data_IF_847025823134
#
_entry.id   IF_847025823134
#
_cell.length_a   1.000
_cell.length_b   1.000
_cell.length_c   1.000
_cell.angle_alpha   90.00
_cell.angle_beta   90.00
_cell.angle_gamma   90.00
#
_symmetry.space_group_name_H-M   'P 1'
#
loop_
_entity.id
_entity.type
_entity.pdbx_description
1 polymer ?
#
# COMPACT_ATOMS: atom_id res chain seq x y z
N UNK A 1 -12.59 3.76 6.65
CA UNK A 1 -12.66 4.43 5.30
C UNK A 1 -11.21 4.74 4.04
N UNK A 2 -10.15 4.10 4.78
CA UNK A 2 -8.89 4.54 4.71
C UNK A 2 -8.83 3.21 3.38
N UNK A 3 -9.33 1.58 3.63
CA UNK A 3 -8.76 1.43 2.61
C UNK A 3 -8.81 1.52 1.11
N UNK A 4 -10.43 1.87 0.75
CA UNK A 4 -10.67 2.18 -0.75
C UNK A 4 -9.44 2.89 -1.08
N UNK A 5 -9.41 4.55 -0.26
CA UNK A 5 -8.23 5.48 -0.88
C UNK A 5 -7.10 4.92 -0.96
N UNK A 6 -6.68 4.07 -0.75
CA UNK A 6 -5.18 2.89 -0.19
C UNK A 6 -5.72 2.62 -1.84
N UNK A 7 -6.28 1.58 -1.88
CA UNK A 7 -6.55 0.46 -3.46
C UNK A 7 -6.59 1.64 -4.38
N UNK A 8 -7.42 2.74 -4.36
CA UNK A 8 -7.55 3.10 -5.57
C UNK A 8 -6.58 4.00 -6.07
N UNK A 9 -5.59 4.32 -5.06
CA UNK A 9 -4.30 4.87 -4.86
C UNK A 9 -3.14 4.04 -6.05
N UNK A 10 -3.01 2.75 -5.22
CA UNK A 10 -2.45 1.72 -5.97
C UNK A 10 -2.76 1.57 -7.68
N UNK A 11 -3.94 1.30 -7.67
CA UNK A 11 -4.63 1.23 -8.81
C UNK A 11 -4.95 2.60 -9.83
N UNK A 12 -4.30 3.72 -9.35
CA UNK A 12 -3.96 4.59 -10.50
C UNK A 12 -2.67 4.94 -11.02
N UNK A 13 -1.70 3.97 -10.26
CA UNK A 13 -0.34 3.91 -10.09
C UNK A 13 0.27 2.50 -10.49
N UNK A 14 -0.67 2.09 -11.22
CA UNK A 14 -0.48 0.34 -11.61
C UNK A 14 1.12 0.11 -12.24
N UNK A 15 1.99 -0.58 -12.01
CA UNK A 15 3.28 -1.00 -12.41
C UNK A 15 3.95 -0.21 -11.13
N UNK A 16 4.07 0.52 -10.33
CA UNK A 16 4.53 1.13 -9.80
C UNK A 16 4.48 1.12 -8.08
N UNK A 17 5.78 0.70 -7.48
CA UNK A 17 5.80 0.57 -6.18
C UNK A 17 5.96 1.56 -5.23
N UNK A 18 5.61 1.47 -4.04
CA UNK A 18 5.07 2.18 -2.93
C UNK A 18 5.41 1.85 -1.72
N UNK A 19 6.04 2.54 -0.73
CA UNK A 19 6.42 2.29 0.79
C UNK A 19 4.88 2.72 1.19
N UNK A 20 4.38 2.18 2.85
CA UNK A 20 3.26 2.81 3.73
C UNK A 20 3.73 3.68 3.45
N UNK A 21 5.20 4.54 3.71
CA UNK A 21 4.84 6.61 4.28
C UNK A 21 4.74 6.57 2.55
N UNK A 22 4.91 6.54 2.00
CA UNK A 22 4.73 7.29 0.45
C UNK A 22 2.98 7.24 0.37
N UNK A 23 2.65 6.30 0.05
CA UNK A 23 1.52 6.08 0.04
C UNK A 23 0.21 7.61 1.34
N UNK A 24 0.68 6.87 2.52
CA UNK A 24 0.20 7.87 3.28
C UNK A 24 0.50 9.44 3.23
N UNK A 25 1.56 9.73 2.61
CA UNK A 25 1.89 10.96 2.04
C UNK A 25 0.76 11.32 1.22
N UNK A 26 0.84 10.88 -0.05
CA UNK A 26 0.03 11.06 -0.78
C UNK A 26 -0.92 11.13 -0.98
N UNK A 27 -2.22 10.37 -0.18
CA UNK A 27 -3.52 9.95 0.32
C UNK A 27 -4.00 11.09 1.17
N UNK A 28 -2.77 12.15 2.40
CA UNK A 28 -2.67 12.41 3.60
C UNK A 28 -3.70 11.50 4.29
N UNK A 29 -3.22 10.64 4.53
CA UNK A 29 -3.54 9.18 5.86
C UNK A 29 -2.84 8.96 6.78
N UNK A 30 -2.87 8.76 8.14
CA UNK A 30 -1.92 8.38 8.68
C UNK A 30 -1.51 6.90 8.53
N UNK A 31 -0.20 6.55 8.31
CA UNK A 31 0.95 5.64 8.16
C UNK A 31 -0.08 4.36 9.24
N UNK A 32 -0.54 4.43 10.05
CA UNK A 32 -1.32 3.39 10.60
C UNK A 32 -2.24 2.87 9.82
N UNK A 33 -3.26 3.80 9.94
CA UNK A 33 -4.71 3.36 8.72
C UNK A 33 -3.86 2.65 7.38
N UNK A 34 -2.37 3.10 6.71
CA UNK A 34 -2.37 2.36 5.59
C UNK A 34 -1.94 1.84 5.73
N UNK A 35 -1.09 1.23 6.91
CA UNK A 35 -0.28 -0.25 7.43
C UNK A 35 -1.91 -0.91 7.75
N UNK A 36 -2.40 -0.75 8.35
CA UNK A 36 -3.94 -1.66 8.34
C UNK A 36 -4.62 -2.35 7.23
N UNK A 37 -4.94 -0.74 6.40
CA UNK A 37 -4.92 -0.92 5.11
C UNK A 37 -4.70 -2.16 4.00
N UNK A 38 -3.22 -1.94 4.27
CA UNK A 38 -2.37 -2.84 3.30
C UNK A 38 -2.42 -4.26 4.17
N UNK A 39 -2.20 -4.32 4.99
CA UNK A 39 -2.52 -5.75 5.65
C UNK A 39 -3.90 -6.63 5.34
N UNK A 40 -4.97 -5.93 4.97
CA UNK A 40 -6.17 -6.61 4.61
C UNK A 40 -5.83 -6.65 3.39
N UNK A 41 -5.33 -5.77 2.24
CA UNK A 41 -5.62 -5.78 1.28
C UNK A 41 -4.30 -6.88 0.73
N UNK A 42 -3.64 -7.11 1.54
CA UNK A 42 -2.60 -8.34 1.22
C UNK A 42 -3.31 -9.69 1.60
N UNK A 43 -3.92 -9.97 2.63
CA UNK A 43 -4.57 -11.05 2.40
C UNK A 43 -5.72 -11.11 1.43
N UNK A 44 -6.59 -9.90 1.14
CA UNK A 44 -7.34 -10.33 -0.34
C UNK A 44 -6.99 -10.64 -1.52
N UNK A 45 -5.07 -10.74 -1.45
CA UNK A 45 -4.44 -10.83 -2.57
C UNK A 45 -5.11 -9.33 -3.46
N UNK A 46 -5.23 -8.90 -3.34
CA UNK A 46 -5.38 -6.98 -4.84
C UNK A 46 -4.26 -6.50 -4.38
N UNK A 47 -3.27 -7.03 -3.45
CA UNK A 47 -1.97 -5.91 -3.89
C UNK A 47 -0.94 -6.80 -4.18
N UNK A 48 0.42 -6.52 -4.72
CA UNK A 48 1.23 -7.57 -4.58
C UNK A 48 2.61 -6.57 -3.74
N UNK A 49 3.21 -7.48 -2.78
CA UNK A 49 4.47 -6.79 -1.80
C UNK A 49 5.45 -7.59 -2.31
N UNK A 50 6.73 -6.70 -1.74
CA UNK A 50 8.04 -7.35 -1.16
C UNK A 50 8.32 -6.40 -0.27
N UNK A 51 9.63 -7.46 0.64
CA UNK A 51 10.84 -6.73 1.06
C UNK A 51 11.56 -5.77 0.41
N UNK A 52 12.34 -4.42 0.53
CA UNK A 52 12.63 -3.60 0.25
C UNK A 52 14.29 -3.48 0.51
N UNK A 53 14.61 -5.07 1.05
CA UNK A 53 15.89 -5.29 1.69
C UNK A 53 16.09 -4.87 2.93
N UNK A 54 15.71 -3.75 3.30
CA UNK A 54 15.57 -3.12 5.11
C UNK A 54 14.96 -4.02 6.33
N UNK A 55 14.97 -3.96 7.08
CA UNK A 55 14.47 -4.31 8.54
C UNK A 55 13.15 -3.58 8.49
N UNK A 56 11.84 -4.53 8.55
CA UNK A 56 10.40 -3.82 8.90
C UNK A 56 9.94 -2.74 7.56
N UNK A 57 10.64 -2.89 6.27
CA UNK A 57 9.81 -2.14 5.42
C UNK A 57 9.88 -2.93 3.80
N UNK A 58 8.48 -2.56 3.54
CA UNK A 58 7.63 -3.31 2.56
C UNK A 58 7.26 -2.42 1.39
N UNK A 59 7.52 -2.85 0.51
CA UNK A 59 6.90 -1.88 -0.60
C UNK A 59 5.87 -2.69 -1.53
N UNK A 60 4.83 -1.98 -2.13
CA UNK A 60 3.34 -2.10 -2.32
C UNK A 60 3.14 -1.97 -3.54
N UNK A 61 2.31 -3.28 -4.43
CA UNK A 61 1.81 -2.47 -5.98
C UNK A 61 0.74 -2.63 -6.22
N UNK A 62 -0.43 -2.20 -7.25
CA UNK A 62 -1.47 -3.25 -7.47
C UNK A 62 -1.70 -4.80 -8.02
N UNK A 63 -2.25 -5.43 -7.75
CA UNK A 63 -2.01 -6.37 -8.63
C UNK A 63 -3.18 -6.17 -9.51
N UNK A 64 -2.88 -6.25 -11.06
CA UNK A 64 -3.72 -6.48 -11.84
C UNK A 64 -5.05 -7.27 -12.53
#
# INVERSE_FOLDING_TARGET
MGQQEVYNFLKANKGKWFTSKQISINIKVSIGSVTMSLKKLRKSQLVKYRNTGKRNEFQYMYKA
#
